data_IF_662562442031
#
_entry.id   IF_662562442031
#
_cell.length_a   1.000
_cell.length_b   1.000
_cell.length_c   1.000
_cell.angle_alpha   90.00
_cell.angle_beta   90.00
_cell.angle_gamma   90.00
#
_symmetry.space_group_name_H-M   'P 1'
#
loop_
_entity.id
_entity.type
_entity.pdbx_description
1 polymer ?
#
# COMPACT_ATOMS: atom_id res chain seq x y z
N UNK A 1 -17.80 -12.22 2.48
CA UNK A 1 -18.45 -13.51 2.44
C UNK A 1 -17.89 -14.22 1.03
N UNK A 2 -17.39 -13.52 0.49
CA UNK A 2 -16.86 -13.77 -1.13
C UNK A 2 -15.90 -14.78 -0.88
N UNK A 3 -14.31 -13.98 0.14
CA UNK A 3 -13.18 -14.68 0.75
C UNK A 3 -13.41 -16.37 1.33
N UNK A 4 -14.38 -16.68 1.82
CA UNK A 4 -14.58 -17.66 2.67
C UNK A 4 -15.38 -18.54 1.56
N UNK A 5 -16.24 -18.51 0.72
CA UNK A 5 -16.35 -19.29 -0.51
C UNK A 5 -15.52 -19.99 -1.14
N UNK A 6 -14.67 -18.85 -1.78
CA UNK A 6 -13.96 -19.18 -2.63
C UNK A 6 -12.38 -19.88 -2.01
N UNK A 7 -12.79 -20.02 -0.59
CA UNK A 7 -11.40 -21.05 0.39
C UNK A 7 -12.56 -22.32 0.13
N UNK A 8 -14.08 -22.64 0.90
CA UNK A 8 -14.63 -23.95 1.24
C UNK A 8 -15.37 -24.54 -0.21
N UNK A 9 -15.72 -24.14 -1.08
CA UNK A 9 -16.37 -24.13 -2.32
C UNK A 9 -14.82 -25.46 -2.80
N UNK A 10 -13.73 -24.79 -3.32
CA UNK A 10 -12.69 -26.06 -3.77
C UNK A 10 -12.17 -26.78 -2.63
N UNK A 11 -12.22 -26.72 -1.57
CA UNK A 11 -11.99 -27.80 -0.24
C UNK A 11 -12.85 -28.89 -0.51
N UNK A 12 -14.28 -28.70 -0.47
CA UNK A 12 -15.56 -29.62 -0.48
C UNK A 12 -15.22 -30.50 -1.54
N UNK A 13 -14.48 -29.92 -3.04
CA UNK A 13 -14.60 -30.51 -3.96
C UNK A 13 -13.18 -31.69 -3.79
N UNK A 14 -12.41 -31.53 -2.88
CA UNK A 14 -11.16 -31.98 -2.43
C UNK A 14 -11.37 -32.84 -1.39
N UNK A 15 -12.41 -32.74 -0.78
CA UNK A 15 -12.34 -33.70 0.42
C UNK A 15 -13.66 -34.80 -0.09
N UNK A 16 -14.56 -34.36 -0.69
CA UNK A 16 -15.20 -35.83 -1.56
C UNK A 16 -14.60 -36.59 -2.70
N UNK A 17 -13.30 -36.22 -2.61
CA UNK A 17 -12.49 -37.25 -3.61
C UNK A 17 -12.99 -37.13 -5.38
N UNK A 18 -13.46 -35.76 -5.61
CA UNK A 18 -14.34 -35.16 -6.77
C UNK A 18 -12.49 -34.78 -7.99
N UNK A 19 -11.28 -35.16 -7.41
CA UNK A 19 -10.46 -34.21 -7.54
C UNK A 19 -9.15 -35.07 -7.77
N UNK A 20 -8.57 -35.25 -9.15
CA UNK A 20 -7.27 -36.05 -9.37
C UNK A 20 -6.03 -35.56 -8.78
N UNK A 21 -4.93 -36.44 -8.14
CA UNK A 21 -4.03 -35.85 -7.52
C UNK A 21 -3.28 -34.36 -8.00
N UNK A 22 -2.62 -34.46 -9.28
CA UNK A 22 -2.63 -32.85 -10.25
C UNK A 22 -3.48 -31.73 -9.89
N UNK A 23 -5.29 -32.15 -9.66
CA UNK A 23 -6.11 -30.74 -9.57
C UNK A 23 -6.10 -30.61 -8.34
N UNK A 24 -5.56 -31.31 -7.19
CA UNK A 24 -5.59 -30.68 -5.95
C UNK A 24 -4.40 -30.01 -5.97
N UNK A 25 -3.23 -30.26 -6.72
CA UNK A 25 -2.75 -28.56 -6.57
C UNK A 25 -2.62 -27.50 -7.08
N UNK A 26 -3.29 -27.69 -7.96
CA UNK A 26 -3.64 -26.30 -8.68
C UNK A 26 -5.57 -26.10 -8.01
N UNK A 27 -5.51 -26.60 -6.71
CA UNK A 27 -6.93 -25.95 -5.75
C UNK A 27 -6.15 -25.28 -4.78
N UNK A 28 -5.05 -26.02 -4.49
CA UNK A 28 -4.88 -25.54 -3.22
C UNK A 28 -3.88 -24.23 -2.98
N UNK A 29 -3.45 -23.98 -3.90
CA UNK A 29 -2.46 -22.51 -3.94
C UNK A 29 -3.73 -21.60 -4.20
N UNK A 30 -4.67 -21.33 -4.49
CA UNK A 30 -6.19 -20.41 -4.70
C UNK A 30 -6.73 -20.55 -3.55
N UNK A 31 -6.68 -21.64 -2.44
CA UNK A 31 -7.23 -21.53 -1.44
C UNK A 31 -6.35 -21.01 -0.55
N UNK A 32 -4.96 -21.49 -0.32
CA UNK A 32 -3.83 -20.93 0.50
C UNK A 32 -3.98 -18.89 0.27
N UNK A 33 -4.27 -18.60 -1.23
CA UNK A 33 -4.35 -17.14 -1.42
C UNK A 33 -5.50 -16.72 -0.65
N UNK A 34 -6.24 -17.08 -0.96
CA UNK A 34 -7.41 -16.37 -0.23
C UNK A 34 -7.46 -16.40 1.00
N UNK A 35 -6.96 -17.77 1.88
CA UNK A 35 -6.57 -17.66 3.93
C UNK A 35 -5.94 -16.92 4.41
N UNK A 36 -4.86 -16.29 2.98
CA UNK A 36 -3.46 -15.20 3.64
C UNK A 36 -4.06 -14.34 3.19
N UNK A 37 -5.05 -13.86 2.22
CA UNK A 37 -6.02 -12.68 2.34
C UNK A 37 -6.50 -12.21 3.25
N UNK A 38 -7.50 -13.08 3.83
CA UNK A 38 -8.01 -13.42 4.90
C UNK A 38 -7.80 -12.91 6.39
N UNK A 39 -6.47 -13.63 6.65
CA UNK A 39 -5.43 -12.95 7.38
C UNK A 39 -5.38 -11.79 7.62
N UNK A 40 -4.44 -11.57 6.15
CA UNK A 40 -4.50 -10.05 5.97
C UNK A 40 -4.99 -8.79 6.47
N UNK A 41 -6.12 -9.22 6.07
CA UNK A 41 -7.36 -8.32 6.75
C UNK A 41 -7.93 -8.12 7.95
N UNK A 42 -7.35 -9.50 8.53
CA UNK A 42 -7.57 -9.61 10.37
C UNK A 42 -7.33 -8.79 11.42
N UNK A 43 -5.73 -9.05 10.33
CA UNK A 43 -4.63 -8.68 11.12
C UNK A 43 -4.28 -6.65 10.75
N UNK A 44 -5.12 -6.51 9.81
CA UNK A 44 -5.38 -4.76 9.76
C UNK A 44 -6.30 -4.69 10.35
N UNK A 45 -7.31 -4.87 10.60
CA UNK A 45 -8.43 -4.78 11.31
C UNK A 45 -8.11 -4.75 12.78
N UNK A 46 -7.38 -5.54 13.39
CA UNK A 46 -6.88 -5.54 14.29
C UNK A 46 -5.60 -4.31 14.57
N UNK A 47 -5.29 -4.11 14.26
CA UNK A 47 -4.21 -3.13 14.09
C UNK A 47 -4.62 -1.66 13.78
N UNK A 48 -5.93 -1.24 13.13
CA UNK A 48 -6.25 -0.03 12.96
C UNK A 48 -7.20 0.10 14.66
N UNK A 49 -7.81 -0.78 15.64
CA UNK A 49 -8.27 -1.20 16.46
C UNK A 49 -7.70 -0.58 17.56
N UNK A 50 -5.94 -1.46 17.90
CA UNK A 50 -5.11 -0.86 18.43
C UNK A 50 -4.44 0.58 18.30
N UNK A 51 -4.19 1.10 16.87
CA UNK A 51 -4.26 2.28 16.76
C UNK A 51 -5.03 3.29 17.70
N UNK A 52 -6.26 3.06 17.50
CA UNK A 52 -7.64 3.71 17.74
C UNK A 52 -7.79 3.63 19.22
N UNK A 53 -7.30 2.86 20.18
CA UNK A 53 -7.12 2.65 21.69
C UNK A 53 -6.09 3.12 22.08
N UNK A 54 -5.13 3.81 21.31
CA UNK A 54 -3.81 4.24 21.85
C UNK A 54 -3.27 2.92 22.36
N UNK A 55 -3.17 1.74 21.74
CA UNK A 55 -2.59 0.52 22.51
C UNK A 55 -1.08 0.24 21.28
N UNK A 56 -1.54 1.20 20.62
CA UNK A 56 0.07 0.74 19.68
C UNK A 56 0.69 1.57 19.32
N UNK A 57 2.36 2.35 20.11
CA UNK A 57 2.68 2.94 19.81
C UNK A 57 3.81 3.36 18.71
N UNK A 58 3.69 4.33 18.17
CA UNK A 58 4.69 4.35 16.75
C UNK A 58 6.02 4.45 17.11
N UNK A 59 7.14 3.78 16.67
CA UNK A 59 8.39 3.62 16.81
C UNK A 59 9.12 4.69 15.55
N UNK A 60 8.57 5.74 15.85
CA UNK A 60 9.37 6.80 14.92
C UNK A 60 11.08 7.58 15.78
N UNK A 61 11.68 7.45 14.76
CA UNK A 61 13.16 7.48 14.63
C UNK A 61 13.60 8.11 13.36
N UNK A 62 14.57 8.72 13.59
CA UNK A 62 15.31 9.25 12.45
C UNK A 62 16.01 8.37 11.12
N UNK A 63 15.61 8.55 10.19
CA UNK A 63 16.17 7.26 9.11
C UNK A 63 16.26 7.98 7.82
N UNK A 64 17.35 7.68 6.48
CA UNK A 64 17.73 8.09 5.53
C UNK A 64 16.34 7.74 4.54
N UNK A 65 15.72 8.92 4.59
CA UNK A 65 14.71 8.62 4.01
C UNK A 65 14.48 7.85 2.41
N UNK A 66 15.76 8.31 1.41
CA UNK A 66 15.98 8.10 -0.10
C UNK A 66 16.28 6.29 -0.20
N UNK A 67 17.33 6.46 0.93
CA UNK A 67 17.98 4.48 0.80
C UNK A 67 16.76 4.21 1.60
N UNK A 68 15.85 4.54 2.82
CA UNK A 68 14.50 3.38 2.83
C UNK A 68 13.88 3.42 1.78
N UNK A 69 13.52 4.49 0.86
CA UNK A 69 12.16 4.34 -0.27
C UNK A 69 13.21 3.51 -1.74
N UNK A 70 14.30 3.82 -1.59
CA UNK A 70 14.74 2.47 -2.19
C UNK A 70 14.71 1.05 -2.45
N UNK A 71 15.01 0.97 -0.85
CA UNK A 71 14.93 -0.53 -0.52
C UNK A 71 13.57 -1.12 -0.63
N UNK A 72 12.59 -0.55 -0.79
CA UNK A 72 11.37 -0.80 -0.44
C UNK A 72 10.45 -1.55 -1.82
N UNK A 73 11.07 -0.16 -2.54
CA UNK A 73 11.23 -0.04 -3.99
C UNK A 73 11.71 -1.68 -5.12
N UNK A 74 13.08 -1.40 -4.27
CA UNK A 74 14.06 -2.85 -4.85
C UNK A 74 12.89 -4.22 -4.26
N UNK A 75 12.34 -4.18 -3.56
CA UNK A 75 11.69 -5.62 -3.54
C UNK A 75 10.09 -6.06 -4.81
N UNK A 76 10.07 -4.74 -5.35
CA UNK A 76 9.23 -4.96 -6.28
C UNK A 76 9.44 -4.94 -7.85
N UNK A 77 11.01 -4.93 -7.86
CA UNK A 77 11.62 -4.92 -8.99
C UNK A 77 11.64 -6.20 -9.95
N UNK A 78 11.35 -7.12 -9.24
CA UNK A 78 11.17 -8.22 -10.21
C UNK A 78 9.40 -8.81 -10.72
N UNK A 79 8.03 -8.13 -9.83
CA UNK A 79 6.94 -8.37 -10.35
C UNK A 79 6.88 -7.22 -11.21
N UNK A 80 7.43 -5.80 -11.14
CA UNK A 80 7.36 -5.01 -12.27
C UNK A 80 7.78 -5.63 -13.24
N UNK A 81 9.12 -6.03 -13.70
CA UNK A 81 9.95 -6.90 -14.66
C UNK A 81 8.94 -7.53 -15.31
N UNK A 82 7.98 -8.32 -14.20
CA UNK A 82 7.35 -9.43 -14.98
C UNK A 82 5.95 -9.14 -15.88
N UNK A 83 5.87 -7.98 -14.86
CA UNK A 83 4.87 -7.23 -15.79
C UNK A 83 5.12 -6.55 -17.15
N UNK A 84 6.23 -6.35 -17.19
CA UNK A 84 7.03 -5.34 -18.28
C UNK A 84 6.46 -3.72 -17.75
N UNK A 85 6.52 -3.96 -16.60
CA UNK A 85 6.62 -1.74 -16.45
C UNK A 85 8.17 -1.37 -15.63
N UNK A 86 8.54 -0.86 -16.23
CA UNK A 86 9.80 -0.08 -15.74
C UNK A 86 9.54 0.81 -14.66
N UNK A 87 10.13 0.60 -13.42
CA UNK A 87 9.80 0.81 -12.18
C UNK A 87 11.39 2.07 -12.06
N UNK A 88 11.16 3.32 -11.85
CA UNK A 88 11.93 4.01 -11.80
C UNK A 88 12.02 5.33 -10.42
N UNK A 89 13.35 6.23 -10.11
CA UNK A 89 13.53 6.90 -9.23
C UNK A 89 13.46 8.70 -9.75
N UNK A 90 12.71 9.48 -8.72
CA UNK A 90 13.04 10.83 -8.76
C UNK A 90 13.46 11.23 -7.25
N UNK A 91 14.37 10.94 -6.73
CA UNK A 91 14.40 10.84 -5.18
C UNK A 91 15.28 12.89 -5.06
N UNK A 92 14.79 13.80 -4.35
CA UNK A 92 15.44 15.23 -4.25
C UNK A 92 16.44 14.68 -3.11
N UNK A 93 17.67 14.79 -3.74
CA UNK A 93 19.17 14.74 -2.58
C UNK A 93 19.22 15.69 -1.46
N UNK A 94 18.28 16.64 -1.52
CA UNK A 94 18.32 17.07 -0.32
C UNK A 94 17.94 16.89 0.94
N UNK A 95 16.84 15.85 0.79
CA UNK A 95 16.26 14.83 1.77
C UNK A 95 17.14 13.82 2.32
N UNK A 96 17.41 14.07 3.96
CA UNK A 96 18.03 13.61 4.59
C UNK A 96 17.66 12.00 5.45
N UNK A 97 17.59 13.15 6.74
CA UNK A 97 16.73 11.86 7.86
C UNK A 97 15.59 12.56 7.91
N UNK A 98 14.59 11.61 7.89
CA UNK A 98 13.37 12.20 8.32
C UNK A 98 12.66 11.27 9.51
N UNK A 99 12.04 11.74 10.40
CA UNK A 99 11.46 10.83 11.65
C UNK A 99 10.15 10.32 10.96
N UNK A 100 10.38 8.65 11.06
CA UNK A 100 9.05 7.77 11.10
C UNK A 100 8.84 6.54 11.43
N UNK A 101 8.07 5.77 11.61
CA UNK A 101 8.28 4.18 11.77
C UNK A 101 8.15 3.60 10.38
N UNK A 102 9.25 2.85 9.91
CA UNK A 102 9.62 2.40 8.91
C UNK A 102 8.73 0.86 9.04
N UNK A 103 8.50 0.41 9.52
CA UNK A 103 7.95 -0.61 9.22
C UNK A 103 5.99 -0.62 8.55
N UNK A 104 5.59 0.63 9.74
CA UNK A 104 3.97 1.22 9.03
C UNK A 104 4.25 2.03 8.04
N UNK A 105 4.93 2.54 7.58
CA UNK A 105 5.60 3.29 6.44
C UNK A 105 5.44 2.83 5.01
N UNK A 106 6.51 1.52 5.43
CA UNK A 106 6.43 0.44 4.05
C UNK A 106 5.54 -0.18 3.76
N UNK A 107 4.42 -0.44 4.84
CA UNK A 107 3.09 -0.54 4.49
C UNK A 107 2.39 0.13 3.28
N UNK A 108 2.09 1.27 3.66
CA UNK A 108 2.10 2.26 3.16
C UNK A 108 2.41 2.30 1.83
N UNK A 109 3.95 2.39 1.73
CA UNK A 109 4.37 2.52 0.18
C UNK A 109 4.68 1.31 -0.81
N UNK A 110 4.38 0.18 -0.02
CA UNK A 110 3.81 -0.94 -0.58
C UNK A 110 3.03 -1.30 -0.82
N UNK A 111 1.68 -0.89 -0.18
CA UNK A 111 0.17 -0.72 -0.72
C UNK A 111 0.17 0.04 -2.49
N UNK A 112 0.96 1.69 -2.52
CA UNK A 112 0.53 2.37 -3.35
C UNK A 112 1.43 1.62 -5.11
N UNK A 113 2.52 0.97 -4.42
CA UNK A 113 3.30 0.34 -5.38
C UNK A 113 2.56 -0.66 -6.22
N UNK A 114 1.31 -1.77 -4.89
CA UNK A 114 0.52 -2.93 -5.48
C UNK A 114 -0.58 -2.55 -6.57
N UNK A 115 -0.83 -1.33 -5.97
CA UNK A 115 -2.29 -0.35 -6.74
C UNK A 115 -1.07 0.03 -8.17
N UNK A 116 -0.35 0.80 -8.10
CA UNK A 116 0.44 1.12 -9.26
C UNK A 116 0.55 -0.40 -10.28
N UNK A 117 1.17 -1.51 -9.65
CA UNK A 117 1.38 -2.84 -10.31
C UNK A 117 0.29 -2.96 -10.94
N UNK A 118 -1.25 -2.88 -10.28
CA UNK A 118 -2.33 -3.89 -10.64
C UNK A 118 -2.90 -2.59 -11.44
N UNK A 119 -2.83 -1.95 -12.00
CA UNK A 119 -3.66 -0.46 -12.28
C UNK A 119 -2.53 -0.61 -13.99
N UNK A 120 -1.54 -0.55 -13.57
CA UNK A 120 -0.70 0.13 -14.73
C UNK A 120 -0.66 -1.80 -16.14
N UNK A 121 -0.66 -0.83 -17.30
CA UNK A 121 -0.35 -1.81 -18.31
C UNK A 121 1.49 -2.25 -18.67
N UNK A 122 1.59 -2.95 -19.40
CA UNK A 122 2.91 -3.58 -20.09
C UNK A 122 3.31 -2.53 -21.11
N UNK A 123 4.53 -2.34 -21.05
CA UNK A 123 4.97 -1.12 -21.41
C UNK A 123 5.02 0.29 -21.00
N UNK A 124 4.35 0.54 -19.74
CA UNK A 124 4.27 1.52 -18.87
C UNK A 124 5.73 1.65 -17.99
N UNK A 125 5.47 3.30 -17.20
CA UNK A 125 6.52 3.31 -16.07
C UNK A 125 5.48 3.52 -14.83
N UNK A 126 6.37 3.43 -13.56
CA UNK A 126 6.16 3.57 -12.57
C UNK A 126 6.91 4.12 -11.78
N UNK A 127 6.84 5.50 -11.40
CA UNK A 127 8.26 6.59 -10.48
C UNK A 127 7.96 6.69 -9.09
N UNK A 128 8.76 6.31 -8.17
CA UNK A 128 8.86 6.62 -7.05
C UNK A 128 9.63 8.26 -6.98
N UNK A 129 8.74 9.08 -6.18
CA UNK A 129 8.85 10.70 -5.87
C UNK A 129 9.20 11.04 -4.64
N UNK A 130 10.10 11.62 -4.20
CA UNK A 130 10.63 12.27 -2.51
C UNK A 130 10.74 14.03 -3.20
N UNK A 131 10.09 14.48 -2.09
CA UNK A 131 9.88 16.06 -2.53
C UNK A 131 9.47 16.78 -1.20
N UNK A 132 11.19 17.55 -1.02
CA UNK A 132 10.47 18.48 0.23
C UNK A 132 8.99 19.77 -0.34
N UNK A 133 8.54 19.99 1.03
CA UNK A 133 7.39 21.25 0.96
C UNK A 133 8.65 22.70 0.76
N UNK A 134 7.77 23.42 0.29
CA UNK A 134 8.39 25.02 0.21
C UNK A 134 8.84 25.28 1.20
N UNK A 135 7.95 25.58 1.94
CA UNK A 135 8.30 25.58 3.61
C UNK A 135 9.24 24.67 4.21
N UNK A 136 9.98 23.66 3.85
CA UNK A 136 10.81 22.58 3.95
C UNK A 136 10.35 21.82 5.38
N UNK A 137 8.99 21.75 6.01
CA UNK A 137 8.19 21.54 7.11
C UNK A 137 7.87 20.14 6.76
N UNK A 138 7.48 20.00 5.67
CA UNK A 138 7.44 18.29 4.98
C UNK A 138 8.03 17.86 4.33
N UNK A 139 7.82 16.23 4.13
CA UNK A 139 8.53 15.56 2.81
C UNK A 139 7.29 14.72 2.37
N UNK A 140 7.26 14.69 1.21
CA UNK A 140 6.10 13.96 0.16
C UNK A 140 6.74 12.83 -0.43
N UNK A 141 6.41 11.60 -0.16
CA UNK A 141 6.66 10.22 -1.04
C UNK A 141 5.41 10.11 -1.49
N UNK A 142 5.69 9.65 -2.96
CA UNK A 142 4.89 9.89 -4.35
C UNK A 142 5.04 8.31 -4.86
N UNK A 143 4.00 7.41 -5.58
CA UNK A 143 4.15 6.99 -6.52
C UNK A 143 3.41 7.02 -7.24
N UNK A 144 3.63 7.28 -8.80
CA UNK A 144 3.31 8.12 -9.96
C UNK A 144 2.99 6.53 -10.80
N UNK A 145 2.17 6.76 -11.11
CA UNK A 145 2.02 5.49 -12.74
C UNK A 145 1.31 6.11 -13.87
N UNK A 146 1.64 5.09 -14.96
CA UNK A 146 1.28 5.74 -16.16
C UNK A 146 -0.16 4.83 -16.49
N UNK A 147 -1.08 4.32 -15.62
CA UNK A 147 -2.13 3.18 -15.36
C UNK A 147 -3.51 4.11 -16.11
N UNK A 148 -4.56 3.48 -15.63
CA UNK A 148 -5.83 3.97 -15.95
C UNK A 148 -6.29 5.19 -15.62
N UNK A 149 -5.42 5.52 -14.36
CA UNK A 149 -5.65 6.89 -13.80
C UNK A 149 -7.18 6.76 -13.02
N UNK A 150 -7.52 7.92 -12.11
CA UNK A 150 -8.69 7.69 -10.71
C UNK A 150 -9.45 8.25 -12.30
N UNK A 151 -10.63 7.29 -12.32
CA UNK A 151 -12.21 8.02 -12.43
C UNK A 151 -12.58 8.68 -11.65
N UNK A 152 -13.51 10.21 -12.56
CA UNK A 152 -14.08 11.03 -11.40
C UNK A 152 -13.97 10.83 -10.41
N UNK A 153 -13.85 10.37 -9.15
CA UNK A 153 -14.03 10.02 -7.69
C UNK A 153 -13.91 11.03 -7.17
N UNK A 154 -14.32 11.44 -5.96
CA UNK A 154 -13.73 12.29 -5.14
C UNK A 154 -12.68 11.09 -4.15
N UNK A 155 -11.61 11.85 -4.49
CA UNK A 155 -9.92 11.53 -3.52
C UNK A 155 -10.39 10.72 -2.24
N UNK A 156 -11.11 11.68 -1.88
CA UNK A 156 -11.78 11.26 -0.11
C UNK A 156 -12.29 9.92 -0.25
N UNK A 157 -12.93 9.56 -0.86
CA UNK A 157 -13.54 8.46 -1.00
C UNK A 157 -12.75 7.16 -1.09
N UNK A 158 -11.50 7.23 -1.76
CA UNK A 158 -10.50 6.52 -1.99
C UNK A 158 -9.69 6.01 -0.85
N UNK A 159 -9.92 6.43 -0.04
CA UNK A 159 -9.15 5.75 1.64
C UNK A 159 -10.48 5.82 2.40
N UNK A 160 -11.48 5.81 1.79
CA UNK A 160 -12.76 4.81 2.79
C UNK A 160 -12.64 3.72 3.26
N UNK A 161 -13.29 3.09 4.32
CA UNK A 161 -12.87 1.72 4.18
C UNK A 161 -13.94 1.56 3.39
N UNK A 162 -13.50 -0.20 2.86
CA UNK A 162 -14.57 -0.88 1.68
C UNK A 162 -14.60 -0.72 0.41
N UNK A 163 -14.12 0.18 0.15
CA UNK A 163 -14.48 1.29 -1.36
C UNK A 163 -13.63 0.17 -2.65
N UNK A 164 -13.97 0.30 -3.87
CA UNK A 164 -13.45 -0.98 -4.55
C UNK A 164 -13.69 -0.38 -6.00
N UNK A 165 -14.18 1.32 -6.08
CA UNK A 165 -13.81 2.10 -7.26
C UNK A 165 -14.65 1.30 -8.71
N UNK A 166 -15.80 -0.02 -8.35
CA UNK A 166 -16.50 -0.19 -9.25
C UNK A 166 -15.26 -1.49 -10.52
N UNK A 167 -14.15 -1.34 -10.34
CA UNK A 167 -13.55 -2.13 -11.36
C UNK A 167 -13.51 -3.87 -10.56
N UNK A 168 -13.95 -4.85 -11.73
CA UNK A 168 -13.64 -6.22 -11.88
C UNK A 168 -11.96 -6.31 -11.16
N UNK A 169 -11.24 -6.01 -10.61
CA UNK A 169 -9.58 -6.21 -10.55
C UNK A 169 -9.51 -6.25 -8.54
N UNK A 170 -10.29 -6.66 -8.43
CA UNK A 170 -10.74 -7.07 -6.86
C UNK A 170 -9.22 -6.34 -6.22
N UNK A 171 -9.80 -6.41 -4.73
CA UNK A 171 -9.16 -6.23 -3.71
C UNK A 171 -9.95 -5.76 -2.86
N UNK A 172 -9.22 -6.14 -0.98
CA UNK A 172 -9.81 -6.07 0.20
C UNK A 172 -10.35 -4.35 -0.02
N UNK A 173 -10.19 -3.04 -0.65
CA UNK A 173 -10.63 -2.22 -0.51
C UNK A 173 -10.20 -1.40 1.57
N UNK A 174 -9.13 -2.38 2.08
CA UNK A 174 -9.06 -1.75 3.12
C UNK A 174 -7.82 -0.97 3.27
N UNK A 175 -6.67 -1.56 2.46
CA UNK A 175 -5.35 -1.15 2.15
C UNK A 175 -5.26 0.45 2.28
N UNK A 176 -6.07 1.01 1.46
CA UNK A 176 -5.69 2.71 1.22
C UNK A 176 -6.17 3.22 2.76
N UNK A 177 -7.92 2.49 3.13
CA UNK A 177 -8.26 3.45 4.64
C UNK A 177 -7.21 2.97 5.85
N UNK A 178 -6.56 1.76 5.70
CA UNK A 178 -5.02 1.46 6.58
C UNK A 178 -4.25 2.30 6.79
N UNK A 179 -3.97 2.52 5.58
CA UNK A 179 -2.57 3.67 5.03
C UNK A 179 -3.38 4.93 5.70
N UNK A 180 -4.28 5.25 5.37
CA UNK A 180 -5.00 6.57 6.07
C UNK A 180 -4.20 6.88 7.14
N UNK A 181 -5.26 5.87 7.82
CA UNK A 181 -5.05 5.49 9.64
C UNK A 181 -3.68 5.92 10.20
N UNK A 182 -2.61 4.97 9.39
CA UNK A 182 -1.34 5.06 10.22
C UNK A 182 -0.52 6.07 9.84
N UNK A 183 -0.74 7.07 8.30
CA UNK A 183 -0.11 8.08 8.14
C UNK A 183 -0.75 9.31 8.93
N UNK A 184 -2.11 8.99 9.86
CA UNK A 184 -2.96 9.89 10.31
C UNK A 184 -1.85 10.18 11.77
N UNK A 185 -1.57 8.87 12.20
CA UNK A 185 -1.05 8.79 13.47
C UNK A 185 0.68 9.11 13.19
N UNK A 186 1.04 9.45 12.35
CA UNK A 186 2.22 9.86 11.92
C UNK A 186 2.17 11.73 12.49
N UNK A 187 0.83 11.93 11.85
CA UNK A 187 0.74 13.32 12.04
C UNK A 187 0.94 13.89 10.66
N UNK A 188 0.77 12.63 9.82
CA UNK A 188 1.31 12.81 8.68
C UNK A 188 -0.56 13.06 7.63
N UNK A 189 -0.60 13.55 6.09
CA UNK A 189 -1.59 13.30 5.31
C UNK A 189 -1.28 12.16 4.11
N UNK A 190 -2.47 11.94 3.88
CA UNK A 190 -2.01 11.31 2.59
C UNK A 190 -3.11 11.78 1.48
N UNK A 191 -3.32 11.43 -0.24
CA UNK A 191 -4.09 11.99 -0.91
C UNK A 191 -3.40 10.82 -2.31
N UNK A 192 -4.89 11.22 -3.28
CA UNK A 192 -4.55 10.89 -4.54
C UNK A 192 -4.72 11.40 -5.66
N UNK A 193 -4.38 11.88 -6.71
CA UNK A 193 -4.60 12.48 -7.79
C UNK A 193 -4.12 12.05 -9.51
N UNK A 194 -4.89 12.66 -10.18
CA UNK A 194 -4.48 12.20 -11.80
C UNK A 194 -3.16 12.57 -12.21
N UNK A 195 -2.53 12.03 -13.00
CA UNK A 195 -0.62 12.24 -13.28
C UNK A 195 -1.25 12.97 -13.88
N UNK A 196 -0.37 14.13 -14.78
CA UNK A 196 -0.32 15.10 -15.90
C UNK A 196 -0.39 14.43 -17.19
N UNK A 197 -1.58 13.98 -17.88
CA UNK A 197 -1.74 12.86 -19.10
C UNK A 197 -2.54 11.55 -18.90
N UNK A 198 -1.43 10.89 -18.17
CA UNK A 198 -2.10 9.16 -17.89
C UNK A 198 -1.52 8.61 -16.47
N UNK A 199 -2.79 8.26 -16.15
CA UNK A 199 -1.89 7.36 -14.80
C UNK A 199 -3.00 7.92 -13.37
N UNK A 200 -2.57 7.76 -12.38
CA UNK A 200 -2.08 8.03 -10.78
C UNK A 200 -1.24 8.51 -10.34
N UNK A 201 -1.24 9.14 -9.22
CA UNK A 201 -0.12 9.54 -8.44
C UNK A 201 -0.79 9.49 -7.11
N UNK A 202 -0.28 8.24 -5.83
CA UNK A 202 -0.47 8.16 -4.38
C UNK A 202 0.63 9.18 -3.77
N UNK A 203 0.52 9.28 -2.51
CA UNK A 203 1.14 10.11 -2.12
C UNK A 203 1.02 9.98 -0.31
N UNK A 204 1.54 10.46 0.42
CA UNK A 204 1.80 10.58 1.88
C UNK A 204 2.71 11.64 1.91
N UNK A 205 2.81 12.22 3.14
CA UNK A 205 3.60 13.65 3.92
C UNK A 205 3.72 13.19 5.40
N UNK A 206 4.89 13.44 5.43
CA UNK A 206 5.13 13.15 6.93
C UNK A 206 5.85 14.58 7.79
N UNK A 207 5.70 14.94 8.45
CA UNK A 207 6.14 16.03 9.53
C UNK A 207 7.69 15.81 9.14
N UNK A 208 8.56 16.88 8.97
CA UNK A 208 10.01 16.88 9.15
C UNK A 208 10.46 16.94 10.84
N UNK A 209 9.58 18.07 11.72
CA UNK A 209 9.07 18.13 13.17
C UNK A 209 8.59 17.22 13.53
N UNK A 210 8.69 16.42 14.49
CA UNK A 210 7.98 15.97 15.16
C UNK A 210 8.20 16.70 16.54
N UNK A 211 7.09 17.35 17.00
CA UNK A 211 7.00 18.21 18.36
C UNK A 211 7.42 17.10 19.74
N UNK A 212 8.72 16.43 19.54
CA UNK A 212 9.10 15.56 20.55
C UNK A 212 9.28 16.52 22.21
N UNK A 213 8.45 16.94 22.34
CA UNK A 213 8.28 18.51 24.01
C UNK A 213 7.10 18.25 24.10
N UNK A 214 7.02 17.01 25.03
CA UNK A 214 6.07 16.59 25.91
C UNK A 214 6.10 15.70 26.13
N UNK A 215 6.79 14.96 26.86
CA UNK A 215 7.00 13.84 27.60
C UNK A 215 8.12 13.25 28.05
N UNK A 216 8.42 14.68 29.13
CA UNK A 216 9.18 14.56 30.36
C UNK A 216 8.85 15.19 31.60
N UNK A 217 7.52 14.51 32.40
CA UNK A 217 7.32 14.40 33.78
C UNK A 217 7.23 13.58 34.15
#
# INVERSE_FOLDING_TARGET
RTPLTLICAPLKRIINQESDKQDVEKLLVPIYKQAYQMKSIIDMVLDVRKLEEGKDMLHILPHPLNEWVRSVGDKFINEFHVKGIRLEYELDEQIKEVPFDQNKCEFVLSNFLMNALKFSESGTTTTLITTLSQEKDWVRISVRDEGMGLNMVDTDSLFSSFYQGGHEKGGSGIGLSYAKSLITHHKGRVGASNAAGKGAIFYFELPLFTDTCGQLE
#
